data_IF_229358060534
#
_entry.id   IF_229358060534
#
_cell.length_a   1.000
_cell.length_b   1.000
_cell.length_c   1.000
_cell.angle_alpha   90.00
_cell.angle_beta   90.00
_cell.angle_gamma   90.00
#
_symmetry.space_group_name_H-M   'P 1'
#
loop_
_entity.id
_entity.type
_entity.pdbx_description
1 polymer ?
#
# COMPACT_ATOMS: atom_id res chain seq x y z
N UNK A 1 -19.59 -4.70 -10.34
CA UNK A 1 -19.09 -4.57 -9.05
C UNK A 1 -19.56 -5.49 -7.80
N UNK A 2 -20.10 -6.62 -7.71
CA UNK A 2 -21.29 -7.22 -6.73
C UNK A 2 -20.06 -8.16 -5.46
N UNK A 3 -20.71 -8.03 -4.29
CA UNK A 3 -19.49 -9.05 -3.97
C UNK A 3 -18.58 -8.30 -2.81
N UNK A 4 -17.78 -7.47 -3.38
CA UNK A 4 -17.10 -6.29 -2.30
C UNK A 4 -17.28 -5.83 -1.45
N UNK A 5 -16.82 -6.04 -0.22
CA UNK A 5 -17.14 -4.96 0.69
C UNK A 5 -16.47 -3.50 0.77
N UNK A 6 -17.72 -2.66 0.80
CA UNK A 6 -17.96 -1.17 0.90
C UNK A 6 -17.06 -0.81 2.48
N UNK A 7 -17.51 -1.27 3.24
CA UNK A 7 -17.49 -1.01 4.65
C UNK A 7 -17.73 -1.78 5.87
N UNK A 8 -16.41 -2.19 6.76
CA UNK A 8 -16.71 -2.61 7.87
C UNK A 8 -16.72 -1.36 9.14
N UNK A 9 -18.04 -2.19 9.86
CA UNK A 9 -18.24 -1.00 11.07
C UNK A 9 -18.08 -1.42 12.46
N UNK A 10 -17.41 -1.73 13.41
CA UNK A 10 -17.12 -1.98 14.55
C UNK A 10 -17.66 -0.63 15.59
N UNK A 11 -18.72 -1.03 16.33
CA UNK A 11 -18.90 0.28 17.37
C UNK A 11 -18.89 1.50 16.82
N UNK A 12 -17.78 2.55 16.86
CA UNK A 12 -17.53 4.06 16.38
C UNK A 12 -16.31 3.78 15.50
N UNK A 13 -15.91 2.67 15.44
CA UNK A 13 -14.72 2.44 14.41
C UNK A 13 -14.97 2.00 13.33
N UNK A 14 -14.74 1.89 12.24
CA UNK A 14 -15.25 1.56 10.64
C UNK A 14 -13.66 1.21 9.57
N UNK A 15 -13.48 0.66 9.03
CA UNK A 15 -12.60 0.52 8.05
C UNK A 15 -13.72 0.51 6.57
N UNK A 16 -13.59 1.62 6.00
CA UNK A 16 -14.12 1.74 4.40
C UNK A 16 -12.95 1.12 3.38
N UNK A 17 -13.40 0.86 2.41
CA UNK A 17 -12.76 0.36 0.90
C UNK A 17 -13.57 1.64 -0.65
N UNK A 18 -13.00 1.56 -0.73
CA UNK A 18 -13.37 2.15 -2.40
C UNK A 18 -12.62 1.61 -3.50
N UNK A 19 -13.29 1.94 -4.70
CA UNK A 19 -12.61 0.86 -5.90
C UNK A 19 -12.74 1.31 -7.39
N UNK A 20 -12.10 1.31 -8.32
CA UNK A 20 -12.37 1.54 -9.80
C UNK A 20 -13.31 0.56 -10.23
N UNK A 21 -13.72 1.49 -11.48
CA UNK A 21 -14.29 0.46 -12.69
C UNK A 21 -14.41 -0.57 -12.65
N UNK A 22 -12.80 -0.85 -13.00
CA UNK A 22 -11.74 -2.63 -12.82
C UNK A 22 -12.42 -3.35 -11.54
N UNK A 23 -12.72 -2.43 -10.18
CA UNK A 23 -13.30 -2.99 -9.27
C UNK A 23 -11.56 -3.53 -8.29
N UNK A 24 -10.59 -2.65 -8.83
CA UNK A 24 -9.06 -2.51 -8.09
C UNK A 24 -9.92 -1.58 -6.70
N UNK A 25 -9.29 -2.28 -5.48
CA UNK A 25 -8.96 -1.29 -4.38
C UNK A 25 -8.05 -0.24 -4.70
N UNK A 26 -8.86 1.44 -4.09
CA UNK A 26 -8.10 2.21 -4.61
C UNK A 26 -7.87 3.09 -3.44
N UNK A 27 -9.01 3.38 -2.23
CA UNK A 27 -8.85 3.40 -0.92
C UNK A 27 -9.04 2.72 -0.33
N UNK A 28 -8.26 3.23 1.05
CA UNK A 28 -8.57 2.53 2.27
C UNK A 28 -8.71 3.83 3.35
N UNK A 29 -10.04 3.62 4.06
CA UNK A 29 -10.00 4.43 5.22
C UNK A 29 -10.03 3.77 6.63
N UNK A 30 -9.21 4.06 7.88
CA UNK A 30 -9.41 3.50 9.21
C UNK A 30 -9.90 4.55 10.21
N UNK A 31 -11.19 4.08 10.54
CA UNK A 31 -10.91 4.63 11.50
C UNK A 31 -11.19 4.42 13.33
N UNK A 32 -10.19 4.59 14.09
CA UNK A 32 -10.32 3.92 15.57
C UNK A 32 -10.32 5.37 16.30
N UNK A 33 -11.27 5.52 17.13
CA UNK A 33 -11.51 6.65 18.17
C UNK A 33 -12.04 7.89 17.01
N UNK A 34 -11.20 8.37 17.49
CA UNK A 34 -10.70 10.24 16.94
C UNK A 34 -9.99 10.68 15.38
N UNK A 35 -9.51 9.12 15.86
CA UNK A 35 -8.51 9.07 14.41
C UNK A 35 -8.98 8.33 12.96
N UNK A 36 -8.70 9.01 11.76
CA UNK A 36 -8.80 8.49 10.64
C UNK A 36 -7.01 8.36 10.09
N UNK A 37 -7.12 7.03 9.51
CA UNK A 37 -6.14 6.90 8.76
C UNK A 37 -6.32 6.72 7.17
N UNK A 38 -5.88 7.36 6.41
CA UNK A 38 -6.10 6.78 4.88
C UNK A 38 -5.02 6.21 4.16
N UNK A 39 -5.65 5.49 3.38
CA UNK A 39 -4.43 4.53 2.17
C UNK A 39 -4.84 4.99 0.82
N UNK A 40 -4.19 5.50 0.11
CA UNK A 40 -4.35 5.36 -1.38
C UNK A 40 -3.66 4.63 -2.63
N UNK A 41 -3.89 3.99 -3.54
CA UNK A 41 -3.33 3.25 -4.16
C UNK A 41 -3.34 3.46 -5.83
N UNK A 42 -1.83 4.19 -6.15
CA UNK A 42 -1.78 4.29 -7.40
C UNK A 42 -1.31 3.38 -8.31
N UNK A 43 -2.04 3.39 -9.35
CA UNK A 43 -2.12 2.21 -10.33
C UNK A 43 -1.37 2.57 -11.17
N UNK A 44 -1.13 2.06 -12.55
CA UNK A 44 -0.80 2.34 -13.71
C UNK A 44 -2.17 1.86 -14.44
N UNK A 45 -2.61 2.67 -15.66
CA UNK A 45 -3.37 2.03 -16.23
C UNK A 45 -2.77 1.31 -17.27
N UNK A 46 -2.85 0.27 -17.37
CA UNK A 46 -3.19 -0.51 -18.53
C UNK A 46 -4.30 -1.26 -18.77
N UNK A 47 -4.79 -1.26 -20.06
CA UNK A 47 -5.59 -1.99 -20.76
C UNK A 47 -5.93 -3.06 -20.64
N UNK A 48 -5.32 -4.09 -19.47
CA UNK A 48 -5.61 -5.15 -18.60
C UNK A 48 -6.45 -4.83 -17.24
N UNK A 49 -7.00 -4.87 -16.68
CA UNK A 49 -8.41 -4.88 -15.49
C UNK A 49 -7.36 -4.75 -14.02
N UNK A 50 -6.34 -5.50 -14.43
CA UNK A 50 -5.25 -5.52 -13.22
C UNK A 50 -4.13 -4.70 -12.76
N UNK A 51 -4.29 -3.81 -13.51
CA UNK A 51 -2.54 -2.83 -13.52
C UNK A 51 -2.07 -2.48 -11.83
N UNK A 52 -0.98 -2.83 -12.18
CA UNK A 52 0.45 -2.66 -11.07
C UNK A 52 0.21 -1.62 -9.81
N UNK A 53 0.22 -2.19 -8.79
CA UNK A 53 0.37 -0.55 -8.17
C UNK A 53 1.89 -0.13 -8.49
N UNK A 54 1.85 1.15 -8.82
CA UNK A 54 2.94 2.26 -8.48
C UNK A 54 3.23 3.23 -7.18
N UNK A 55 2.14 3.09 -6.36
CA UNK A 55 2.67 3.81 -5.07
C UNK A 55 1.44 3.95 -4.26
N UNK A 56 1.54 3.32 -3.19
CA UNK A 56 1.32 3.43 -2.21
C UNK A 56 1.31 4.60 -1.12
N UNK A 57 0.29 5.71 -0.57
CA UNK A 57 0.22 6.79 -0.02
C UNK A 57 -0.31 6.27 1.37
N UNK A 58 0.04 6.77 2.24
CA UNK A 58 -0.65 6.99 3.70
C UNK A 58 -0.83 8.11 3.76
N UNK A 59 -1.81 8.60 4.65
CA UNK A 59 -2.01 10.18 5.15
C UNK A 59 -1.08 11.14 4.14
N UNK A 60 -1.40 11.39 2.62
CA UNK A 60 -0.72 11.96 1.51
C UNK A 60 0.72 11.59 1.43
N UNK A 61 1.73 11.12 2.06
CA UNK A 61 2.85 10.48 2.39
C UNK A 61 2.95 9.28 1.30
N UNK A 62 3.97 9.58 0.75
CA UNK A 62 4.24 8.29 0.26
C UNK A 62 4.93 7.35 0.87
N UNK A 63 4.52 6.11 1.33
CA UNK A 63 4.71 5.15 2.35
C UNK A 63 5.65 3.68 1.45
N UNK A 64 4.81 3.69 0.42
CA UNK A 64 5.39 2.11 -0.35
C UNK A 64 5.38 2.65 -2.12
N UNK A 65 6.50 2.69 -2.84
CA UNK A 65 6.85 3.09 -4.16
C UNK A 65 7.59 1.54 -4.40
N UNK A 66 6.88 0.64 -5.56
CA UNK A 66 7.45 -0.64 -6.05
C UNK A 66 8.24 0.19 -7.25
N UNK A 67 9.42 -0.48 -7.57
CA UNK A 67 10.14 -0.23 -8.62
C UNK A 67 10.23 -1.32 -9.63
N UNK A 68 10.07 -0.94 -11.29
CA UNK A 68 9.58 -1.60 -12.36
C UNK A 68 10.30 -1.65 -12.99
N UNK A 69 11.30 -3.28 -13.42
CA UNK A 69 11.89 -3.44 -14.88
C UNK A 69 10.75 -4.17 -15.73
N UNK A 70 10.79 -5.43 -16.24
CA UNK A 70 10.18 -6.10 -16.48
C UNK A 70 9.02 -7.14 -15.66
N UNK A 71 9.59 -6.43 -14.35
CA UNK A 71 9.11 -7.33 -12.95
C UNK A 71 9.34 -6.38 -11.85
N UNK A 72 8.88 -6.37 -10.71
CA UNK A 72 9.02 -5.67 -9.80
C UNK A 72 10.27 -6.25 -9.40
N UNK A 73 11.42 -4.79 -9.71
CA UNK A 73 12.44 -5.29 -8.82
C UNK A 73 13.25 -4.34 -7.57
N UNK A 74 12.66 -3.75 -7.26
CA UNK A 74 12.56 -3.24 -5.84
C UNK A 74 11.09 -3.03 -5.41
N UNK A 75 11.38 -2.17 -4.11
CA UNK A 75 10.31 -1.19 -3.47
C UNK A 75 11.31 -0.73 -2.06
N UNK A 76 11.00 0.92 -2.98
CA UNK A 76 11.39 1.88 -2.21
C UNK A 76 10.19 2.25 -0.57
N UNK A 77 10.07 1.90 0.28
CA UNK A 77 9.75 2.48 1.76
C UNK A 77 10.33 3.23 2.19
N UNK A 78 8.99 4.03 2.78
CA UNK A 78 9.53 5.62 3.52
C UNK A 78 9.09 5.16 4.97
N UNK A 79 9.67 5.02 6.01
CA UNK A 79 9.27 5.17 7.54
C UNK A 79 8.25 6.60 8.17
N UNK A 80 6.81 6.32 7.90
CA UNK A 80 6.65 7.27 8.31
C UNK A 80 6.44 7.67 9.68
N UNK A 81 6.98 8.09 10.04
CA UNK A 81 6.91 7.97 12.26
C UNK A 81 5.84 8.51 12.19
N UNK A 82 5.02 8.17 13.36
CA UNK A 82 4.26 9.56 13.51
C UNK A 82 4.69 9.97 14.61
N UNK A 83 4.04 11.72 14.25
CA UNK A 83 4.60 12.85 15.17
C UNK A 83 4.76 12.82 16.51
N UNK A 84 5.71 12.90 16.95
CA UNK A 84 6.55 13.01 18.55
C UNK A 84 6.90 11.05 18.68
N UNK A 85 7.49 10.76 17.92
CA UNK A 85 7.89 9.35 18.08
C UNK A 85 9.85 9.98 17.77
N UNK A 86 10.69 9.20 18.86
CA UNK A 86 12.17 9.55 18.54
C UNK A 86 12.37 8.96 17.31
N UNK A 87 12.98 9.46 16.47
CA UNK A 87 13.74 9.11 15.29
C UNK A 87 14.56 7.67 15.26
N UNK A 88 13.64 6.38 15.11
CA UNK A 88 14.09 5.41 14.31
C UNK A 88 15.30 5.71 13.77
N UNK A 89 17.00 5.28 13.81
CA UNK A 89 18.16 5.75 12.91
C UNK A 89 17.84 4.99 11.84
N UNK A 90 17.02 6.35 11.08
CA UNK A 90 16.97 6.34 9.24
C UNK A 90 18.90 6.43 9.24
N UNK A 91 19.25 5.42 8.27
CA UNK A 91 20.70 5.99 7.56
C UNK A 91 20.39 7.31 6.91
N UNK A 92 21.55 8.21 7.23
CA UNK A 92 21.30 9.53 6.58
C UNK A 92 21.45 9.22 5.45
N UNK A 93 21.25 10.57 4.28
CA UNK A 93 21.59 10.79 3.41
C UNK A 93 23.00 10.58 2.46
N UNK A 94 23.29 9.13 2.27
CA UNK A 94 24.96 9.04 1.92
C UNK A 94 24.89 7.35 2.97
N UNK A 95 24.29 7.15 3.83
CA UNK A 95 24.97 5.89 4.20
C UNK A 95 23.94 4.44 3.66
N UNK A 96 24.86 3.79 3.43
CA UNK A 96 24.27 2.29 2.70
C UNK A 96 23.74 1.70 3.81
N UNK A 97 23.11 1.09 4.57
CA UNK A 97 22.55 0.39 5.32
C UNK A 97 22.54 -0.99 4.85
N UNK A 98 23.75 -2.17 5.41
CA UNK A 98 23.50 -3.43 4.52
C UNK A 98 23.08 -4.28 5.27
N UNK A 99 22.63 -5.41 4.60
CA UNK A 99 22.25 -6.46 5.53
C UNK A 99 20.57 -6.67 5.77
N UNK A 100 19.81 -5.58 5.35
CA UNK A 100 18.38 -5.51 5.29
C UNK A 100 17.34 -6.16 4.31
N UNK A 101 17.04 -7.60 4.41
CA UNK A 101 16.77 -8.71 3.25
C UNK A 101 15.18 -8.26 3.58
N UNK A 102 14.49 -7.95 2.23
CA UNK A 102 13.14 -8.02 1.95
C UNK A 102 12.36 -9.32 0.91
N UNK A 103 11.54 -9.64 1.67
CA UNK A 103 10.98 -11.27 1.01
C UNK A 103 9.56 -11.20 0.44
N UNK A 104 9.24 -11.10 -0.89
CA UNK A 104 7.83 -11.51 -1.46
C UNK A 104 7.13 -12.66 -1.47
N UNK A 105 6.37 -13.33 -1.28
CA UNK A 105 5.71 -14.29 -1.58
C UNK A 105 5.24 -14.34 -3.21
N UNK A 106 5.90 -15.12 -4.01
CA UNK A 106 5.08 -15.35 -5.17
C UNK A 106 4.87 -16.50 -5.27
N UNK A 107 3.41 -16.76 -5.86
CA UNK A 107 3.18 -18.40 -6.20
C UNK A 107 3.08 -18.60 -7.82
N UNK A 108 3.85 -19.85 -7.84
CA UNK A 108 4.24 -20.31 -9.00
C UNK A 108 3.04 -21.51 -10.00
N UNK A 109 2.02 -21.69 -8.69
CA UNK A 109 0.96 -22.45 -9.46
C UNK A 109 -0.11 -21.44 -10.20
N UNK A 110 0.09 -21.13 -11.15
CA UNK A 110 -0.59 -20.44 -12.11
C UNK A 110 -2.45 -20.59 -12.06
N UNK A 111 -2.84 -19.83 -12.62
CA UNK A 111 -4.50 -19.83 -12.34
C UNK A 111 -5.07 -20.70 -13.33
N UNK A 112 -5.17 -22.20 -12.79
CA UNK A 112 -6.33 -22.83 -13.30
C UNK A 112 -7.50 -22.94 -12.86
N UNK A 113 -8.48 -22.00 -12.53
CA UNK A 113 -9.86 -22.29 -12.07
C UNK A 113 -10.91 -22.31 -13.14
#
# INVERSE_FOLDING_TARGET
>A
MYGKVAKVVKGEDFTEYRYDASGNRVYKGVKVGTTTKMTHYVRDVSDEISGNVMAIYKDQQVSEQPVYGSSQVGLFRRTIQPEGQAEESQPQAGELALGHRQYELSNHLGADA
#
